data_IF_967477048276
#
_entry.id   IF_967477048276
#
_cell.length_a   1.000
_cell.length_b   1.000
_cell.length_c   1.000
_cell.angle_alpha   90.00
_cell.angle_beta   90.00
_cell.angle_gamma   90.00
#
_symmetry.space_group_name_H-M   'P 1'
#
loop_
_entity.id
_entity.type
_entity.pdbx_description
1 polymer ?
#
# COMPACT_ATOMS: atom_id res chain seq x y z
N UNK A 1 25.21 12.39 -0.15
CA UNK A 1 24.44 11.38 -0.65
C UNK A 1 23.91 11.32 -2.20
N UNK A 2 23.52 10.55 -2.97
CA UNK A 2 22.91 10.72 -4.19
C UNK A 2 21.57 10.19 -3.74
N UNK A 3 20.64 11.00 -3.88
CA UNK A 3 18.82 10.65 -4.24
C UNK A 3 18.66 9.14 -4.65
N UNK A 4 18.31 8.18 -3.87
CA UNK A 4 17.84 6.58 -5.25
C UNK A 4 16.91 7.24 -5.61
N UNK A 5 15.63 7.81 -4.81
CA UNK A 5 14.70 7.82 -5.21
C UNK A 5 14.05 9.01 -4.72
N UNK A 6 12.98 9.82 -5.83
CA UNK A 6 12.75 11.27 -5.20
C UNK A 6 10.96 11.29 -4.86
N UNK A 7 10.74 12.02 -4.20
CA UNK A 7 8.89 12.31 -3.98
C UNK A 7 8.31 11.67 -4.87
N UNK A 8 8.68 12.16 -6.48
CA UNK A 8 7.77 12.12 -7.51
C UNK A 8 7.71 10.86 -8.12
N UNK A 9 9.55 10.00 -8.11
CA UNK A 9 9.49 8.71 -8.65
C UNK A 9 8.58 7.67 -7.56
N UNK A 10 8.69 7.94 -5.97
CA UNK A 10 8.21 7.71 -4.74
C UNK A 10 6.56 6.66 -5.24
N UNK A 11 5.85 8.31 -5.38
CA UNK A 11 4.27 8.44 -5.59
C UNK A 11 4.20 7.84 -6.81
N UNK A 12 4.32 7.41 -8.16
CA UNK A 12 4.44 6.39 -9.14
C UNK A 12 4.51 5.26 -8.75
N UNK A 13 5.86 5.02 -8.31
CA UNK A 13 6.37 3.39 -7.48
C UNK A 13 4.97 2.72 -6.72
N UNK A 14 4.29 3.66 -5.71
CA UNK A 14 3.43 3.22 -5.21
C UNK A 14 2.05 3.12 -5.93
N UNK A 15 1.88 4.01 -6.70
CA UNK A 15 0.47 4.01 -7.87
C UNK A 15 0.53 2.51 -8.43
N UNK A 16 1.48 2.06 -9.32
CA UNK A 16 1.74 1.23 -9.81
C UNK A 16 1.81 -0.29 -9.18
N UNK A 17 2.43 -0.27 -7.72
CA UNK A 17 2.13 -1.46 -7.28
C UNK A 17 0.44 -1.74 -6.45
N UNK A 18 -0.34 -0.38 -6.62
CA UNK A 18 -1.39 -0.73 -6.04
C UNK A 18 -2.36 -1.27 -7.52
N UNK A 19 -1.95 -0.76 -8.40
CA UNK A 19 -2.94 -1.22 -9.35
C UNK A 19 -1.89 -3.22 -9.39
N UNK A 20 -0.91 -3.27 -9.69
CA UNK A 20 -0.69 -4.57 -9.32
C UNK A 20 -1.68 -5.85 -8.55
N UNK A 21 -1.07 -4.99 -7.20
CA UNK A 21 -2.19 -5.54 -5.89
C UNK A 21 -3.50 -5.94 -6.25
N UNK A 22 -4.12 -5.01 -6.94
CA UNK A 22 -5.87 -5.81 -7.52
C UNK A 22 -5.75 -6.62 -8.53
N UNK A 23 -4.98 -6.21 -9.73
CA UNK A 23 -4.85 -7.19 -10.77
C UNK A 23 -4.45 -8.50 -10.60
N UNK A 24 -3.66 -8.49 -9.20
CA UNK A 24 -3.32 -10.04 -8.97
C UNK A 24 -3.98 -10.52 -7.64
N UNK A 25 -4.99 -9.88 -6.70
CA UNK A 25 -5.64 -10.40 -5.47
C UNK A 25 -7.10 -10.14 -5.65
N UNK A 26 -7.35 -9.14 -6.16
CA UNK A 26 -8.82 -8.91 -6.28
C UNK A 26 -9.71 -8.55 -7.65
N UNK A 27 -10.28 -9.28 -8.09
CA UNK A 27 -11.23 -8.65 -9.11
C UNK A 27 -12.24 -7.44 -8.74
N UNK A 28 -12.91 -7.00 -9.34
CA UNK A 28 -13.91 -5.81 -8.96
C UNK A 28 -14.69 -6.43 -7.68
N UNK A 29 -15.14 -7.40 -7.38
CA UNK A 29 -15.85 -7.84 -6.68
C UNK A 29 -15.21 -8.51 -5.58
N UNK A 30 -14.19 -9.37 -5.29
CA UNK A 30 -13.57 -9.70 -4.12
C UNK A 30 -11.87 -8.94 -3.25
N UNK A 31 -12.69 -7.23 -3.34
CA UNK A 31 -11.71 -6.42 -2.91
C UNK A 31 -11.82 -6.68 -1.64
N UNK A 32 -12.84 -7.04 -1.00
CA UNK A 32 -13.50 -7.45 0.85
C UNK A 32 -12.66 -7.84 1.40
N UNK A 33 -11.87 -9.11 1.01
CA UNK A 33 -11.15 -9.70 1.34
C UNK A 33 -9.54 -9.70 1.20
N UNK A 34 -9.01 -8.20 0.78
CA UNK A 34 -7.62 -7.84 0.77
C UNK A 34 -7.65 -6.64 1.85
N UNK A 35 -6.63 -7.17 2.63
CA UNK A 35 -5.70 -6.16 3.77
C UNK A 35 -4.17 -6.23 3.53
N UNK A 36 -3.88 -4.77 4.02
CA UNK A 36 -2.33 -4.46 4.03
C UNK A 36 -1.85 -4.44 5.18
N UNK A 37 -0.69 -5.15 5.68
CA UNK A 37 -0.06 -5.01 6.95
C UNK A 37 1.42 -4.11 6.97
N UNK A 38 1.10 -3.28 7.03
CA UNK A 38 2.51 -2.34 7.53
C UNK A 38 3.49 -2.88 8.44
N UNK A 39 4.85 -3.54 8.13
CA UNK A 39 5.92 -4.20 8.71
C UNK A 39 6.84 -2.98 8.53
N UNK A 40 7.19 -2.62 10.34
CA UNK A 40 8.23 -1.76 10.60
C UNK A 40 7.45 -0.82 10.41
N UNK A 41 8.33 0.48 11.44
CA UNK A 41 8.07 1.78 11.39
C UNK A 41 7.50 2.55 10.80
N UNK A 42 7.94 2.25 9.17
CA UNK A 42 8.10 3.24 7.93
C UNK A 42 7.33 2.29 6.93
N UNK A 43 6.75 0.78 7.39
CA UNK A 43 5.74 0.50 6.59
C UNK A 43 4.43 0.81 6.51
N UNK A 44 3.83 1.21 7.82
CA UNK A 44 2.80 1.53 8.17
C UNK A 44 2.21 2.37 7.29
N UNK A 45 3.63 3.86 7.06
CA UNK A 45 2.74 4.93 6.35
C UNK A 45 2.49 4.52 4.91
N UNK A 46 3.30 3.72 4.09
CA UNK A 46 3.85 2.90 2.82
C UNK A 46 2.19 2.28 3.22
N UNK A 47 1.75 1.45 3.98
CA UNK A 47 0.50 0.77 3.57
C UNK A 47 -0.66 1.64 3.58
N UNK A 48 -1.05 2.26 4.39
CA UNK A 48 -1.77 3.68 4.44
C UNK A 48 -2.31 4.17 2.97
N UNK A 49 -0.75 4.67 2.11
CA UNK A 49 -0.95 5.47 0.93
C UNK A 49 -1.47 4.53 0.12
N UNK A 50 -0.52 3.26 0.32
CA UNK A 50 -1.15 1.85 -0.89
C UNK A 50 -2.61 1.60 -0.96
N UNK A 51 -3.34 1.61 0.60
CA UNK A 51 -4.64 1.45 0.62
C UNK A 51 -5.36 2.76 0.02
N UNK A 52 -4.98 4.30 0.12
CA UNK A 52 -5.23 5.31 -0.27
C UNK A 52 -5.25 5.42 -1.70
N UNK A 53 -4.20 4.80 -2.50
CA UNK A 53 -3.71 4.56 -3.97
C UNK A 53 -5.64 3.88 -4.40
N UNK A 54 -4.97 2.38 -3.81
CA UNK A 54 -6.29 1.50 -4.04
C UNK A 54 -8.03 1.87 -4.40
N UNK A 55 -8.03 2.68 -3.07
CA UNK A 55 -9.45 3.75 -2.85
C UNK A 55 -9.73 4.45 -4.33
N UNK A 56 -8.50 4.90 -4.79
CA UNK A 56 -8.29 6.41 -5.62
C UNK A 56 -9.04 5.18 -7.28
N UNK A 57 -8.83 4.24 -6.74
CA UNK A 57 -9.08 3.29 -7.97
C UNK A 57 -10.25 2.97 -8.41
N UNK A 58 -10.76 2.02 -7.32
CA UNK A 58 -11.84 1.28 -7.07
C UNK A 58 -13.05 2.02 -6.12
N UNK A 59 -12.55 2.90 -5.24
CA UNK A 59 -13.99 3.50 -4.21
C UNK A 59 -14.03 2.99 -3.00
N UNK A 60 -12.80 1.06 -3.33
CA UNK A 60 -13.26 0.69 -1.67
C UNK A 60 -11.99 0.87 -1.00
N UNK A 61 -12.43 1.02 0.61
CA UNK A 61 -11.47 0.97 1.53
C UNK A 61 -10.88 -0.41 2.08
N UNK A 62 -9.63 -0.52 2.03
CA UNK A 62 -8.72 -1.44 2.65
C UNK A 62 -8.47 -1.18 3.81
N UNK A 63 -8.58 -2.03 4.34
CA UNK A 63 -7.81 -2.07 6.20
C UNK A 63 -6.59 -2.53 5.66
N UNK A 64 -5.72 -1.20 6.75
CA UNK A 64 -4.23 -1.08 6.65
C UNK A 64 -3.78 -1.67 8.07
N UNK A 65 -3.60 -2.28 8.23
CA UNK A 65 -3.05 -2.95 9.86
C UNK A 65 -1.58 -2.90 9.97
N UNK A 66 -1.19 -2.95 11.43
CA UNK A 66 -0.04 -2.74 12.12
C UNK A 66 0.77 -4.03 12.57
N UNK A 67 1.84 -4.13 12.15
CA UNK A 67 2.82 -5.58 12.27
C UNK A 67 4.09 -4.31 13.27
N UNK A 68 3.90 -3.76 13.96
CA UNK A 68 5.18 -3.39 14.74
C UNK A 68 6.14 -4.46 15.75
N UNK A 69 6.90 -5.23 14.90
CA UNK A 69 7.53 -6.17 16.38
C UNK A 69 8.86 -5.15 16.05
N UNK A 70 8.90 -4.60 17.36
CA UNK A 70 10.03 -4.22 17.78
C UNK A 70 10.16 -5.04 19.64
N UNK A 71 10.69 -6.20 19.09
CA UNK A 71 11.30 -6.64 20.64
C UNK A 71 11.78 -5.50 21.14
N UNK A 72 11.70 -4.96 22.41
CA UNK A 72 12.08 -4.27 23.37
C UNK A 72 13.57 -4.98 23.51
#
# INVERSE_FOLDING_TARGET
>A
MPVVMDAGRMSKSLAHIAHEILERNAGPTDVDELALVGIRTRGVPIAKRIAAAIHGINGHEIPAGIRCRRPK
#
